data_IF_167629151229
#
_entry.id   IF_167629151229
#
_cell.length_a   1.000
_cell.length_b   1.000
_cell.length_c   1.000
_cell.angle_alpha   90.00
_cell.angle_beta   90.00
_cell.angle_gamma   90.00
#
_symmetry.space_group_name_H-M   'P 1'
#
loop_
_entity.id
_entity.type
_entity.pdbx_description
1 polymer ?
#
# COMPACT_ATOMS: atom_id res chain seq x y z
N UNK A 1 -1.14 -11.86 -8.62
CA UNK A 1 -1.42 -11.69 -7.36
C UNK A 1 -2.19 -10.39 -7.30
N UNK A 2 -1.88 -9.19 -6.72
CA UNK A 2 -2.63 -7.75 -7.05
C UNK A 2 -3.68 -8.40 -7.55
N UNK A 3 -3.86 -8.54 -8.75
CA UNK A 3 -5.41 -8.21 -9.73
C UNK A 3 -5.69 -8.69 -9.23
N UNK A 4 -5.83 -10.07 -9.01
CA UNK A 4 -6.85 -11.13 -8.67
C UNK A 4 -7.48 -11.62 -7.51
N UNK A 5 -6.80 -10.74 -6.14
CA UNK A 5 -7.38 -10.09 -4.65
C UNK A 5 -8.19 -9.14 -5.37
N UNK A 6 -8.00 -8.17 -5.79
CA UNK A 6 -8.75 -6.90 -6.41
C UNK A 6 -9.95 -7.54 -6.89
N UNK A 7 -9.86 -8.61 -8.11
CA UNK A 7 -11.37 -8.83 -8.01
C UNK A 7 -11.90 -9.02 -7.21
N UNK A 8 -11.64 -10.18 -5.89
CA UNK A 8 -12.39 -10.52 -4.72
C UNK A 8 -13.54 -9.69 -3.76
N UNK A 9 -12.66 -8.49 -3.72
CA UNK A 9 -13.31 -7.18 -3.27
C UNK A 9 -13.68 -5.96 -3.51
N UNK A 10 -13.41 -5.43 -4.54
CA UNK A 10 -13.22 -4.49 -5.41
C UNK A 10 -14.78 -3.97 -6.59
N UNK A 11 -15.23 -5.08 -6.66
CA UNK A 11 -16.56 -5.31 -7.63
C UNK A 11 -17.59 -4.78 -6.97
N UNK A 12 -17.31 -5.49 -5.79
CA UNK A 12 -18.79 -5.35 -4.63
C UNK A 12 -18.63 -3.47 -4.06
N UNK A 13 -16.94 -2.89 -4.04
CA UNK A 13 -17.31 -1.42 -3.97
C UNK A 13 -17.77 -0.67 -4.53
N UNK A 14 -17.54 -1.02 -6.45
CA UNK A 14 -17.76 -0.32 -7.09
C UNK A 14 -19.45 0.06 -7.64
N UNK A 15 -20.37 -1.79 -7.21
CA UNK A 15 -21.65 -1.70 -7.65
C UNK A 15 -22.19 -0.63 -6.19
N UNK A 16 -21.56 -0.65 -4.95
CA UNK A 16 -22.22 0.45 -4.04
C UNK A 16 -21.97 1.38 -3.91
N UNK A 17 -20.85 2.13 -4.80
CA UNK A 17 -20.52 3.59 -4.91
C UNK A 17 -21.45 4.16 -6.09
N UNK A 18 -22.23 3.00 -7.73
CA UNK A 18 -22.67 3.49 -8.16
C UNK A 18 -24.34 3.08 -8.06
N UNK A 19 -24.65 2.19 -7.46
CA UNK A 19 -26.12 2.15 -7.27
C UNK A 19 -26.68 2.62 -5.80
N UNK A 20 -25.70 2.04 -5.16
CA UNK A 20 -25.93 2.46 -3.58
C UNK A 20 -26.04 3.41 -3.09
N UNK A 21 -25.28 4.52 -4.33
CA UNK A 21 -25.36 6.16 -3.81
C UNK A 21 -26.07 7.18 -5.05
N UNK A 22 -27.06 6.36 -6.34
CA UNK A 22 -27.78 6.95 -7.05
C UNK A 22 -26.97 7.53 -7.89
N UNK A 23 -25.30 7.09 -8.00
CA UNK A 23 -24.41 8.15 -9.46
C UNK A 23 -24.60 7.12 -10.72
N UNK A 24 -25.62 6.80 -10.87
CA UNK A 24 -25.81 5.96 -12.57
C UNK A 24 -24.97 6.76 -13.45
N UNK A 25 -24.51 8.06 -13.17
CA UNK A 25 -24.24 8.28 -14.66
C UNK A 25 -22.66 8.04 -14.44
N UNK A 26 -21.75 7.36 -13.72
CA UNK A 26 -20.70 6.79 -13.42
C UNK A 26 -20.44 5.55 -14.58
N UNK A 27 -21.81 4.62 -14.73
CA UNK A 27 -21.80 3.36 -16.08
C UNK A 27 -20.92 2.42 -14.90
N UNK A 28 -19.41 2.50 -14.77
CA UNK A 28 -18.73 1.34 -14.34
C UNK A 28 -17.03 1.99 -13.56
N UNK A 29 -16.37 1.38 -12.98
CA UNK A 29 -15.52 1.54 -12.20
C UNK A 29 -14.52 0.21 -12.60
N UNK A 30 -13.69 -0.09 -12.79
CA UNK A 30 -12.49 -0.56 -13.06
C UNK A 30 -11.79 -0.57 -11.60
N UNK A 31 -11.21 -2.35 -11.86
CA UNK A 31 -10.28 -2.36 -10.34
C UNK A 31 -9.11 -1.23 -9.98
N UNK A 32 -8.47 -0.64 -10.57
CA UNK A 32 -7.50 0.34 -10.60
C UNK A 32 -8.09 1.52 -9.89
N UNK A 33 -9.15 1.98 -10.62
CA UNK A 33 -9.94 3.60 -10.77
C UNK A 33 -10.28 3.21 -9.07
N UNK A 34 -11.01 2.22 -8.62
CA UNK A 34 -11.05 1.95 -6.74
C UNK A 34 -10.08 2.07 -6.04
N UNK A 35 -9.26 1.11 -6.51
CA UNK A 35 -7.92 1.11 -5.76
C UNK A 35 -7.18 2.26 -5.79
N UNK A 36 -7.66 2.71 -6.41
CA UNK A 36 -6.59 4.44 -6.64
C UNK A 36 -7.35 5.11 -5.62
N UNK A 37 -8.84 5.19 -5.47
CA UNK A 37 -9.82 6.43 -5.01
C UNK A 37 -9.39 5.92 -3.24
N UNK A 38 -8.99 4.67 -3.17
CA UNK A 38 -8.61 4.40 -1.82
C UNK A 38 -7.67 4.60 -1.48
N UNK A 39 -6.37 4.65 -2.48
CA UNK A 39 -4.89 5.37 -2.12
C UNK A 39 -4.47 7.20 -2.14
N UNK A 40 -6.09 7.40 -2.90
CA UNK A 40 -6.11 8.45 -2.38
C UNK A 40 -6.66 9.48 -1.13
N UNK A 41 -7.34 8.87 -0.12
CA UNK A 41 -7.36 8.69 1.34
C UNK A 41 -6.40 9.07 2.04
N UNK A 42 -5.25 8.23 1.76
CA UNK A 42 -3.59 7.95 1.97
C UNK A 42 -3.36 9.65 2.19
N UNK A 43 -3.42 9.81 0.63
CA UNK A 43 -2.41 11.39 0.60
C UNK A 43 -2.90 12.51 0.71
N UNK A 44 -4.59 12.62 0.70
CA UNK A 44 -5.28 13.33 1.33
C UNK A 44 -5.28 13.90 3.12
N UNK A 45 -5.01 12.38 3.60
CA UNK A 45 -4.86 12.51 4.97
C UNK A 45 -3.07 13.21 5.21
N UNK A 46 -2.54 12.75 4.98
CA UNK A 46 -1.48 13.77 5.01
C UNK A 46 -1.32 15.07 4.53
N UNK A 47 -2.15 15.64 3.43
CA UNK A 47 -2.11 16.90 3.52
C UNK A 47 -3.06 17.24 4.05
N UNK A 48 -4.23 16.98 4.72
CA UNK A 48 -5.09 17.55 5.52
C UNK A 48 -5.60 17.41 6.70
N UNK A 49 -4.83 16.31 7.13
CA UNK A 49 -5.11 15.50 8.61
C UNK A 49 -6.41 14.94 8.56
N UNK A 50 -7.58 15.28 8.59
CA UNK A 50 -8.84 14.21 8.36
C UNK A 50 -9.71 14.63 7.55
N UNK A 51 -10.28 13.54 6.67
CA UNK A 51 -10.92 14.35 5.25
C UNK A 51 -12.21 13.10 5.27
N UNK A 52 -13.53 13.31 4.38
CA UNK A 52 -14.61 12.61 4.17
C UNK A 52 -14.23 11.86 3.64
N UNK A 53 -13.52 11.91 1.98
CA UNK A 53 -12.95 10.88 1.31
C UNK A 53 -12.92 9.68 2.27
N UNK A 54 -12.23 9.25 3.23
CA UNK A 54 -11.59 8.02 3.86
C UNK A 54 -13.18 7.40 4.17
N UNK A 55 -14.48 7.85 4.55
CA UNK A 55 -15.49 7.33 5.20
C UNK A 55 -16.48 7.29 4.20
N UNK A 56 -16.05 7.12 2.60
CA UNK A 56 -16.49 6.45 1.21
C UNK A 56 -16.60 5.14 1.44
N UNK A 57 -15.35 4.56 2.18
CA UNK A 57 -15.31 3.15 2.57
C UNK A 57 -15.44 2.60 4.14
N UNK A 58 -15.62 1.42 3.96
CA UNK A 58 -16.04 0.40 4.87
C UNK A 58 -14.89 0.18 5.43
N UNK A 59 -14.84 -0.30 7.42
CA UNK A 59 -13.67 -0.83 7.46
C UNK A 59 -13.43 -2.38 6.91
N UNK A 60 -14.27 -2.74 6.35
CA UNK A 60 -13.90 -4.00 5.60
C UNK A 60 -13.43 -3.80 4.29
N UNK A 61 -13.91 -2.93 3.43
CA UNK A 61 -12.85 -2.54 2.46
C UNK A 61 -11.64 -1.89 2.58
N UNK A 62 -11.45 -1.14 4.10
CA UNK A 62 -10.22 -0.86 4.22
C UNK A 62 -8.94 -1.55 4.51
N UNK A 63 -9.75 -3.16 4.99
CA UNK A 63 -9.01 -4.11 5.56
C UNK A 63 -8.40 -4.69 4.33
N UNK A 64 -9.35 -5.05 3.35
CA UNK A 64 -8.79 -5.52 1.97
C UNK A 64 -8.06 -4.42 0.90
N UNK A 65 -8.28 -3.29 1.18
CA UNK A 65 -7.83 -2.59 0.73
C UNK A 65 -5.60 -2.61 1.14
N UNK A 66 -5.87 -2.49 2.78
CA UNK A 66 -4.31 -3.12 3.65
C UNK A 66 -3.84 -4.06 3.08
N UNK A 67 -4.62 -5.18 3.07
CA UNK A 67 -3.47 -6.61 2.56
C UNK A 67 -3.29 -6.37 0.65
N UNK A 68 -4.40 -6.08 -0.07
CA UNK A 68 -4.12 -5.35 -1.29
C UNK A 68 -2.88 -5.07 -1.33
N UNK A 69 -2.42 -3.67 -0.43
CA UNK A 69 -1.14 -3.37 -0.37
C UNK A 69 -0.29 -3.62 0.21
N UNK A 70 0.04 -4.82 0.92
CA UNK A 70 0.67 -5.54 1.64
C UNK A 70 1.12 -7.05 0.69
N UNK A 71 0.15 -7.45 -0.56
CA UNK A 71 0.69 -8.02 -1.37
C UNK A 71 1.67 -7.34 -2.45
N UNK A 72 1.32 -6.27 -2.71
CA UNK A 72 2.32 -5.45 -3.66
C UNK A 72 3.54 -5.35 -2.83
N UNK A 73 4.18 -5.17 -1.47
CA UNK A 73 5.22 -5.09 -1.21
C UNK A 73 5.55 -6.53 -0.97
N UNK A 74 4.87 -7.37 -0.46
CA UNK A 74 5.33 -8.69 -0.29
C UNK A 74 6.15 -9.35 -1.85
N UNK A 75 5.27 -9.16 -2.88
CA UNK A 75 5.55 -9.45 -4.61
C UNK A 75 6.93 -8.67 -4.78
N UNK A 76 6.28 -7.04 -4.79
CA UNK A 76 7.74 -6.48 -5.66
C UNK A 76 9.09 -5.90 -4.31
N UNK A 77 9.43 -6.22 -3.15
CA UNK A 77 10.13 -5.50 -2.54
C UNK A 77 10.64 -6.70 -1.27
N UNK A 78 9.50 -7.64 -1.31
CA UNK A 78 9.85 -8.35 -0.10
C UNK A 78 9.92 -9.83 -0.61
N UNK A 79 9.55 -10.66 0.25
CA UNK A 79 10.02 -12.52 0.50
C UNK A 79 9.71 -13.32 -0.67
N UNK A 80 8.26 -12.80 -1.28
CA UNK A 80 7.52 -13.54 -2.58
C UNK A 80 8.54 -12.87 -3.64
N UNK A 81 9.33 -12.18 -3.81
CA UNK A 81 10.73 -11.94 -4.89
C UNK A 81 11.98 -12.35 -5.04
N UNK A 82 12.21 -13.18 -5.71
CA UNK A 82 13.53 -14.04 -5.55
C UNK A 82 14.71 -13.13 -5.34
N UNK A 83 14.53 -12.42 -5.91
CA UNK A 83 15.24 -11.05 -6.20
C UNK A 83 15.85 -10.34 -4.51
N UNK A 84 14.77 -10.71 -4.06
CA UNK A 84 14.64 -9.29 -2.12
C UNK A 84 16.01 -9.75 -1.58
N UNK A 85 16.40 -10.75 -1.68
CA UNK A 85 17.27 -11.11 -0.69
C UNK A 85 18.67 -10.43 -1.50
N UNK A 86 18.85 -10.18 -2.55
CA UNK A 86 20.03 -9.54 -3.22
C UNK A 86 20.14 -8.16 -2.89
N UNK A 87 18.50 -7.78 -3.28
CA UNK A 87 18.07 -6.05 -2.85
C UNK A 87 18.71 -5.28 -1.78
N UNK A 88 18.25 -6.17 -0.63
CA UNK A 88 18.04 -5.59 0.38
C UNK A 88 19.88 -5.98 1.17
N UNK A 89 20.83 -7.02 0.68
CA UNK A 89 21.64 -7.33 0.77
C UNK A 89 22.87 -6.13 0.85
N UNK A 90 23.18 -5.54 0.11
CA UNK A 90 23.95 -3.97 0.26
C UNK A 90 23.66 -3.38 1.60
N UNK A 91 22.62 -3.25 1.69
CA UNK A 91 22.36 -2.24 2.75
C UNK A 91 22.39 -2.96 4.53
N UNK A 92 22.03 -3.81 4.68
CA UNK A 92 22.48 -5.18 5.51
C UNK A 92 24.04 -5.33 5.51
N UNK A 93 24.38 -5.64 5.02
CA UNK A 93 26.20 -5.52 4.85
C UNK A 93 26.88 -4.56 5.40
N UNK A 94 26.59 -3.67 4.98
CA UNK A 94 27.24 -1.78 4.94
C UNK A 94 26.88 -1.75 6.77
N UNK A 95 25.93 -1.95 7.24
CA UNK A 95 25.27 -1.69 7.72
C UNK A 95 25.85 -2.34 8.97
N UNK A 96 26.09 -3.66 8.62
CA UNK A 96 26.52 -4.75 9.91
C UNK A 96 28.07 -4.60 10.30
N UNK A 97 28.83 -3.87 9.18
CA UNK A 97 30.18 -3.56 9.31
C UNK A 97 30.51 -2.52 9.94
N UNK A 98 29.69 -1.32 9.85
CA UNK A 98 29.77 -0.12 10.65
C UNK A 98 29.47 -0.80 12.37
N UNK A 99 28.65 -0.90 12.45
CA UNK A 99 28.14 -2.00 13.58
C UNK A 99 29.61 -2.34 14.48
N UNK A 100 29.89 -3.35 13.82
CA UNK A 100 31.27 -3.88 14.33
C UNK A 100 32.84 -2.89 14.64
N UNK A 101 32.37 -1.95 13.41
CA UNK A 101 33.97 -1.24 13.37
C UNK A 101 33.44 0.12 14.74
N UNK A 102 32.87 -0.31 15.90
CA UNK A 102 32.69 0.82 16.91
C UNK A 102 34.23 1.73 17.05
N UNK A 103 33.92 2.35 17.88
CA UNK A 103 34.12 4.08 17.80
C UNK A 103 34.99 4.57 16.18
N UNK A 104 36.05 3.48 15.92
CA UNK A 104 36.63 4.04 14.48
C UNK A 104 35.87 4.68 13.41
N UNK A 105 34.60 3.99 13.33
CA UNK A 105 33.84 4.35 12.17
C UNK A 105 33.23 5.94 12.26
N UNK A 106 33.18 6.72 13.08
CA UNK A 106 32.76 7.51 13.71
C UNK A 106 30.92 7.50 14.02
N UNK A 107 30.32 8.80 13.58
CA UNK A 107 29.18 8.98 14.05
C UNK A 107 28.08 7.99 12.82
N UNK A 108 26.77 7.19 13.65
CA UNK A 108 25.73 6.33 12.89
C UNK A 108 25.28 6.88 13.06
N UNK A 109 24.46 7.15 11.76
CA UNK A 109 22.74 7.60 11.72
C UNK A 109 22.06 6.57 11.26
N UNK A 110 20.67 6.55 11.84
CA UNK A 110 19.33 5.59 11.80
C UNK A 110 18.71 6.69 11.04
N UNK A 111 18.53 5.61 9.62
CA UNK A 111 17.01 6.57 9.28
C UNK A 111 15.81 5.97 10.09
N UNK A 112 15.58 6.51 11.04
CA UNK A 112 14.26 6.17 11.38
C UNK A 112 13.20 6.30 10.66
#
# INVERSE_FOLDING_TARGET
>A
MLTLFQQTYIPAIAERLIVGQDNLALETFTNWEVFSMQEMCGFETILRGSIPWCDVFTREDWKNFEYGRDLVHYYRGGPGNPYAGAMGWLWLNATTRLLQERPDAGTMFFSL
#
